data_IF_424299951071
#
_entry.id   IF_424299951071
#
_cell.length_a   1.000
_cell.length_b   1.000
_cell.length_c   1.000
_cell.angle_alpha   90.00
_cell.angle_beta   90.00
_cell.angle_gamma   90.00
#
_symmetry.space_group_name_H-M   'P 1'
#
loop_
_entity.id
_entity.type
_entity.pdbx_description
1 polymer ?
#
# COMPACT_ATOMS: atom_id res chain seq x y z
N UNK A 1 11.85 -0.83 -18.43
CA UNK A 1 10.95 -1.21 -18.90
C UNK A 1 9.88 -0.81 -17.20
N UNK A 2 10.29 0.64 -16.47
CA UNK A 2 10.06 0.82 -15.39
C UNK A 2 8.02 0.66 -15.34
N UNK A 3 8.10 -0.18 -15.18
CA UNK A 3 6.42 -0.37 -14.37
C UNK A 3 6.40 0.09 -13.05
N UNK A 4 5.72 1.62 -13.29
CA UNK A 4 5.13 2.77 -12.25
C UNK A 4 3.83 1.84 -11.53
N UNK A 5 4.06 0.84 -10.62
CA UNK A 5 2.84 0.25 -9.72
C UNK A 5 1.82 1.60 -9.51
N UNK A 6 0.82 0.76 -10.26
CA UNK A 6 -0.62 1.78 -9.98
C UNK A 6 -0.98 2.19 -8.68
N UNK A 7 0.03 2.86 -7.74
CA UNK A 7 -0.88 3.63 -6.67
C UNK A 7 -1.40 4.66 -6.75
N UNK A 8 -2.66 4.69 -6.46
CA UNK A 8 -3.55 5.37 -6.69
C UNK A 8 -3.15 6.86 -5.77
N UNK A 9 -2.49 7.72 -6.70
CA UNK A 9 -1.87 8.85 -5.87
C UNK A 9 -3.06 9.99 -6.09
N UNK A 10 -2.81 10.94 -4.69
CA UNK A 10 -4.02 12.11 -4.54
C UNK A 10 -2.89 12.84 -4.71
N UNK A 11 -3.77 14.46 -5.79
CA UNK A 11 -2.96 15.05 -5.64
C UNK A 11 -3.51 16.19 -5.75
N UNK A 12 -3.53 17.45 -4.27
CA UNK A 12 -4.10 18.92 -3.74
C UNK A 12 -3.53 19.93 -5.16
N UNK A 13 -4.31 20.47 -5.66
CA UNK A 13 -3.96 21.59 -6.60
C UNK A 13 -4.78 22.93 -6.31
N UNK A 14 -4.05 23.83 -6.78
CA UNK A 14 -4.87 25.35 -6.64
C UNK A 14 -5.33 25.45 -8.19
N UNK A 15 -6.77 25.73 -8.50
CA UNK A 15 -7.84 26.41 -9.85
C UNK A 15 -7.56 27.82 -9.38
N UNK A 16 -6.75 28.41 -11.02
CA UNK A 16 -6.54 29.93 -11.08
C UNK A 16 -8.09 30.13 -11.24
N UNK A 17 -8.84 31.71 -10.46
CA UNK A 17 -9.57 32.25 -11.87
C UNK A 17 -8.30 33.45 -12.63
N UNK A 18 -8.56 33.71 -13.98
CA UNK A 18 -8.20 33.67 -15.22
C UNK A 18 -7.72 35.06 -14.84
N UNK A 19 -6.23 35.20 -14.13
CA UNK A 19 -5.81 36.71 -14.18
C UNK A 19 -4.34 36.82 -13.39
N UNK A 20 -3.30 36.76 -13.99
CA UNK A 20 -1.96 37.95 -13.16
C UNK A 20 -1.50 36.37 -12.37
N UNK A 21 -0.16 36.78 -12.43
CA UNK A 21 1.08 35.37 -12.15
C UNK A 21 0.42 34.33 -10.77
N UNK A 22 0.18 33.33 -11.67
CA UNK A 22 -0.52 32.53 -10.93
C UNK A 22 0.57 31.50 -10.06
N UNK A 23 0.54 31.75 -8.55
CA UNK A 23 0.89 31.12 -7.48
C UNK A 23 0.52 29.39 -7.97
N UNK A 24 0.91 28.27 -8.05
CA UNK A 24 1.31 26.93 -8.38
C UNK A 24 1.72 26.47 -7.27
N UNK A 25 0.57 25.42 -6.30
CA UNK A 25 1.10 25.09 -5.37
C UNK A 25 0.52 23.13 -6.29
N UNK A 26 1.21 22.20 -5.86
CA UNK A 26 0.38 20.91 -5.90
C UNK A 26 1.24 20.41 -4.69
N UNK A 27 0.47 19.31 -4.15
CA UNK A 27 0.84 18.42 -2.78
C UNK A 27 0.45 16.92 -3.49
N UNK A 28 1.21 16.00 -3.65
CA UNK A 28 0.86 14.95 -4.25
C UNK A 28 1.43 13.21 -3.02
N UNK A 29 0.42 12.61 -2.60
CA UNK A 29 0.46 11.75 -1.61
C UNK A 29 -0.09 10.21 -1.87
N UNK A 30 0.08 9.20 -1.07
CA UNK A 30 -0.40 7.96 -1.47
C UNK A 30 -1.81 8.10 -1.45
N UNK A 31 -3.02 7.66 -2.22
CA UNK A 31 -4.42 7.47 -1.42
C UNK A 31 -4.56 6.40 0.08
N UNK A 32 -3.32 5.64 -0.69
CA UNK A 32 -3.40 4.48 0.54
C UNK A 32 -1.84 4.55 1.15
N UNK A 33 -1.98 4.82 2.41
CA UNK A 33 -0.69 4.09 3.25
C UNK A 33 -0.17 3.01 3.76
N UNK A 34 0.51 2.39 3.80
CA UNK A 34 0.76 1.05 4.29
C UNK A 34 1.26 1.34 5.83
N UNK A 35 0.78 0.53 6.84
CA UNK A 35 1.29 0.47 8.42
C UNK A 35 2.87 0.50 8.17
N UNK A 36 3.86 0.79 9.16
CA UNK A 36 5.00 0.47 9.11
C UNK A 36 6.18 0.44 7.62
N UNK A 37 5.42 0.99 6.71
CA UNK A 37 6.28 1.20 5.69
C UNK A 37 6.84 2.48 5.48
N UNK A 38 8.01 3.26 4.76
CA UNK A 38 8.08 3.96 4.24
C UNK A 38 7.08 4.78 3.07
N UNK A 39 6.41 6.16 3.49
CA UNK A 39 5.77 6.55 2.56
C UNK A 39 6.02 7.47 1.87
N UNK A 40 5.88 8.55 0.60
CA UNK A 40 6.45 9.25 0.23
C UNK A 40 5.29 10.30 -0.15
N UNK A 41 5.39 11.71 0.56
CA UNK A 41 4.73 13.20 0.17
C UNK A 41 5.86 13.95 -1.38
N UNK A 42 4.93 14.53 -1.70
CA UNK A 42 5.83 15.22 -2.80
C UNK A 42 5.03 16.49 -3.03
N UNK A 43 5.91 17.67 -2.51
CA UNK A 43 5.33 19.05 -2.70
C UNK A 43 5.83 19.92 -3.86
N UNK A 44 5.03 20.87 -4.43
CA UNK A 44 5.60 21.69 -5.47
C UNK A 44 4.68 22.76 -5.10
N UNK A 45 5.99 23.83 -4.90
CA UNK A 45 5.66 25.55 -4.79
C UNK A 45 6.54 26.13 -5.40
N UNK A 46 5.73 27.06 -6.67
CA UNK A 46 6.35 27.88 -7.75
C UNK A 46 5.66 28.93 -7.52
N UNK A 47 6.90 29.94 -8.14
CA UNK A 47 5.96 31.68 -8.58
C UNK A 47 5.31 32.27 -7.61
N UNK A 48 6.31 31.30 -6.05
CA UNK A 48 6.26 32.51 -4.89
C UNK A 48 6.46 33.85 -4.81
N UNK A 49 5.65 34.74 -4.86
CA UNK A 49 5.70 36.46 -4.68
C UNK A 49 6.44 36.88 -3.40
N UNK A 50 5.96 36.27 -2.73
CA UNK A 50 6.69 36.18 -1.32
C UNK A 50 6.25 35.05 -0.49
N UNK A 51 7.02 35.38 0.41
CA UNK A 51 7.56 33.92 1.44
C UNK A 51 6.56 33.32 2.17
N UNK A 52 5.96 32.23 2.15
CA UNK A 52 4.99 30.89 2.80
C UNK A 52 5.27 30.36 3.94
N UNK A 53 4.66 30.11 4.51
CA UNK A 53 4.25 29.35 5.50
C UNK A 53 3.99 27.66 5.11
N UNK A 54 4.32 26.73 5.10
CA UNK A 54 3.66 25.27 4.55
C UNK A 54 3.36 24.31 5.80
N UNK A 55 2.30 23.94 5.93
CA UNK A 55 2.28 23.05 7.18
C UNK A 55 1.14 21.98 6.22
N UNK A 56 2.04 20.40 6.89
CA UNK A 56 1.20 19.35 6.41
C UNK A 56 0.90 18.56 7.46
N UNK A 57 -0.18 18.08 7.91
CA UNK A 57 -0.48 17.60 8.98
C UNK A 57 -1.25 15.99 8.38
N UNK A 58 -0.83 14.85 9.15
CA UNK A 58 -1.62 13.89 9.02
C UNK A 58 -3.03 13.83 10.60
N UNK A 59 -4.03 14.37 10.02
CA UNK A 59 -5.05 14.37 11.42
C UNK A 59 -5.52 12.73 11.79
N UNK A 60 -5.28 12.49 12.90
CA UNK A 60 -5.56 10.89 13.43
C UNK A 60 -6.46 11.05 14.27
N UNK A 61 -6.85 9.81 14.71
CA UNK A 61 -7.96 10.02 16.09
C UNK A 61 -7.41 10.52 17.60
N UNK A 62 -6.06 9.42 17.42
CA UNK A 62 -5.29 9.32 18.65
C UNK A 62 -4.47 10.79 18.77
N UNK A 63 -3.24 10.70 17.85
CA UNK A 63 -2.80 12.41 18.01
C UNK A 63 -2.59 12.66 16.58
N UNK A 64 -2.67 13.80 16.44
CA UNK A 64 -2.32 14.64 14.96
C UNK A 64 -0.43 14.64 14.73
N UNK A 65 0.08 14.19 13.71
CA UNK A 65 1.32 13.88 13.12
C UNK A 65 1.33 15.23 11.91
N UNK A 66 2.68 15.96 12.54
CA UNK A 66 2.68 17.00 11.13
C UNK A 66 4.11 16.04 10.39
N UNK A 67 3.48 16.56 9.32
CA UNK A 67 4.54 15.49 8.74
C UNK A 67 5.71 16.42 7.87
N UNK A 68 5.57 18.10 7.80
CA UNK A 68 5.98 19.12 7.17
C UNK A 68 5.68 20.00 7.96
N UNK A 69 6.45 21.37 8.67
CA UNK A 69 5.96 22.71 9.21
C UNK A 69 7.83 23.40 9.01
N UNK A 70 7.35 24.61 7.62
CA UNK A 70 8.53 24.88 7.51
C UNK A 70 7.97 26.14 6.83
N UNK A 71 8.95 27.07 6.61
CA UNK A 71 8.63 28.55 5.86
C UNK A 71 9.62 28.18 4.56
N UNK A 72 9.02 28.31 3.37
CA UNK A 72 9.40 28.14 1.85
C UNK A 72 10.06 30.17 1.40
N UNK A 73 11.03 30.20 1.03
CA UNK A 73 11.43 31.99 0.59
C UNK A 73 11.32 31.23 -0.98
N UNK A 74 11.05 32.85 -1.90
CA UNK A 74 11.14 32.85 -2.97
C UNK A 74 12.25 31.61 -3.92
N UNK A 75 12.19 31.39 -5.16
CA UNK A 75 10.62 31.30 -6.13
C UNK A 75 9.81 30.12 -5.55
N UNK A 76 10.17 29.31 -4.66
CA UNK A 76 9.76 28.24 -4.27
C UNK A 76 10.46 27.24 -4.12
N UNK A 77 9.80 25.84 -3.83
CA UNK A 77 10.63 24.57 -3.16
C UNK A 77 9.81 23.45 -4.04
N UNK A 78 10.83 22.60 -4.46
CA UNK A 78 10.33 20.85 -4.79
C UNK A 78 11.13 20.11 -3.70
N UNK A 79 10.27 19.16 -3.33
CA UNK A 79 11.16 18.02 -1.92
C UNK A 79 9.78 16.87 -1.96
N UNK A 80 10.00 16.12 -1.70
CA UNK A 80 9.52 14.94 -0.82
C UNK A 80 10.14 14.52 -0.02
N UNK A 81 8.89 14.39 0.65
CA UNK A 81 8.99 13.86 2.35
C UNK A 81 8.97 12.86 2.99
N UNK A 82 9.12 11.51 3.30
CA UNK A 82 9.74 10.53 3.50
C UNK A 82 9.17 10.50 5.04
N UNK A 83 7.56 9.75 5.39
CA UNK A 83 7.09 9.29 6.31
C UNK A 83 6.71 8.02 6.57
N UNK A 84 6.26 7.52 8.07
CA UNK A 84 5.71 6.23 8.35
C UNK A 84 4.83 6.57 9.19
N UNK A 85 3.76 5.81 9.03
CA UNK A 85 2.73 6.08 10.11
C UNK A 85 2.59 4.21 10.57
N UNK A 86 1.96 3.90 12.08
CA UNK A 86 2.25 2.58 12.96
C UNK A 86 0.70 1.94 13.04
N UNK A 87 -0.54 2.72 12.71
CA UNK A 87 -1.86 2.41 13.10
C UNK A 87 -2.50 2.21 11.71
N UNK A 88 -3.33 1.03 12.01
CA UNK A 88 -4.69 0.81 10.59
C UNK A 88 -5.66 2.02 11.37
N UNK A 89 -6.10 3.14 10.20
CA UNK A 89 -6.91 3.94 10.91
C UNK A 89 -7.28 4.53 9.45
N UNK A 90 -8.50 5.58 9.31
CA UNK A 90 -8.97 6.10 8.39
C UNK A 90 -8.27 7.61 8.73
N UNK A 91 -7.73 8.39 7.54
CA UNK A 91 -7.03 9.60 8.30
C UNK A 91 -7.27 10.64 7.20
N UNK A 92 -7.38 11.89 7.82
CA UNK A 92 -7.43 13.23 7.09
C UNK A 92 -5.58 13.32 6.58
N UNK A 93 -5.62 13.63 5.36
CA UNK A 93 -4.44 14.68 5.19
C UNK A 93 -4.67 15.92 5.00
N UNK A 94 -4.38 16.91 5.75
CA UNK A 94 -4.44 18.20 5.80
C UNK A 94 -3.48 19.01 5.32
N UNK A 95 -3.46 20.27 4.28
CA UNK A 95 -2.82 21.04 4.41
C UNK A 95 -2.85 22.58 4.14
N UNK A 96 -1.61 23.34 4.51
CA UNK A 96 -2.23 24.62 4.79
C UNK A 96 -0.93 25.19 4.38
N UNK A 97 -1.28 26.23 3.53
CA UNK A 97 0.03 27.14 2.87
C UNK A 97 -1.08 28.70 3.41
N UNK A 98 0.01 29.50 4.33
CA UNK A 98 -0.71 30.95 4.34
C UNK A 98 0.92 32.00 4.47
N UNK A 99 0.34 32.99 4.28
CA UNK A 99 1.52 34.51 3.90
C UNK A 99 1.13 35.17 4.61
N UNK A 100 1.77 35.44 6.12
CA UNK A 100 1.44 36.31 7.32
C UNK A 100 0.00 35.72 7.83
N UNK A 101 -0.82 36.72 7.89
CA UNK A 101 -1.99 37.24 7.94
C UNK A 101 -2.83 36.20 6.74
N UNK A 102 -2.77 35.96 5.92
CA UNK A 102 -3.70 35.37 4.61
C UNK A 102 -3.41 33.74 4.37
N UNK A 103 -4.71 33.42 4.17
CA UNK A 103 -4.87 31.81 3.85
C UNK A 103 -4.85 31.99 2.34
N UNK A 104 -3.40 31.06 1.82
CA UNK A 104 -3.27 31.28 0.17
C UNK A 104 -4.30 29.78 -0.08
N UNK A 105 -3.62 28.89 0.64
CA UNK A 105 -4.31 27.53 0.15
C UNK A 105 -4.68 26.42 1.39
N UNK A 106 -5.79 25.82 1.86
CA UNK A 106 -6.28 24.61 2.20
C UNK A 106 -6.69 23.34 1.45
N UNK A 107 -6.31 22.53 1.89
CA UNK A 107 -6.53 21.67 1.57
C UNK A 107 -6.80 20.46 2.28
N UNK A 108 -8.06 19.47 2.29
CA UNK A 108 -8.35 18.53 3.09
C UNK A 108 -8.30 17.43 2.55
N UNK A 109 -7.95 15.80 2.51
CA UNK A 109 -8.32 15.08 2.19
C UNK A 109 -8.37 13.86 2.88
N UNK A 110 -9.10 12.77 2.30
CA UNK A 110 -9.18 11.08 2.96
C UNK A 110 -8.39 10.26 2.90
N UNK A 111 -7.95 9.72 3.72
CA UNK A 111 -6.43 8.62 3.04
C UNK A 111 -7.19 7.31 3.82
N UNK A 112 -7.02 6.18 3.23
CA UNK A 112 -6.76 4.55 3.96
C UNK A 112 -5.31 4.40 4.30
N UNK A 113 -5.15 4.23 5.79
CA UNK A 113 -4.09 3.59 6.39
C UNK A 113 -4.93 2.12 6.30
N UNK A 114 -3.98 0.87 6.05
CA UNK A 114 -4.24 -0.27 6.00
C UNK A 114 -3.07 -1.27 5.47
N UNK A 115 -2.52 -2.13 6.11
CA UNK A 115 -1.78 -3.47 5.50
C UNK A 115 -1.87 -3.99 4.29
N UNK A 116 -0.87 -4.03 4.28
CA UNK A 116 -0.61 -4.57 2.83
C UNK A 116 -1.29 -6.03 2.69
N UNK A 117 -1.96 -6.27 1.65
CA UNK A 117 -2.79 -7.31 1.77
C UNK A 117 -1.83 -8.00 0.38
N UNK A 118 -1.56 -9.60 0.63
CA UNK A 118 -0.72 -10.39 -0.18
C UNK A 118 -1.78 -11.35 -0.73
N UNK A 119 -1.39 -11.65 -1.93
CA UNK A 119 -2.01 -12.50 -2.78
C UNK A 119 -1.74 -14.05 -2.93
N UNK A 120 -2.36 -14.65 -2.09
CA UNK A 120 -1.65 -16.45 -2.69
C UNK A 120 -1.88 -16.71 -3.28
N UNK A 121 -1.11 -18.03 -4.29
CA UNK A 121 -1.38 -18.55 -5.28
C UNK A 121 -1.12 -20.08 -4.84
N UNK A 122 -2.25 -20.61 -5.58
CA UNK A 122 -1.62 -22.34 -5.09
C UNK A 122 -2.05 -23.01 -6.40
N UNK A 123 -1.21 -23.39 -7.14
CA UNK A 123 -1.21 -23.82 -8.27
C UNK A 123 -0.67 -25.12 -8.37
N UNK A 124 -1.57 -26.06 -9.00
CA UNK A 124 -1.13 -27.83 -9.23
C UNK A 124 -0.02 -27.95 -10.55
N UNK A 125 0.70 -28.59 -10.71
CA UNK A 125 1.26 -29.58 -11.52
C UNK A 125 0.32 -29.81 -12.66
N UNK A 126 -0.92 -29.86 -12.68
CA UNK A 126 -1.98 -30.85 -13.02
C UNK A 126 -3.35 -30.81 -12.85
N UNK A 127 -4.77 -30.39 -13.77
CA UNK A 127 -5.76 -29.79 -13.14
C UNK A 127 -6.35 -31.10 -12.59
N UNK A 128 -6.33 -32.29 -13.22
CA UNK A 128 -6.72 -33.35 -12.74
C UNK A 128 -5.92 -34.86 -12.24
N UNK A 129 -6.06 -35.75 -11.77
CA UNK A 129 -5.20 -36.35 -11.21
C UNK A 129 -5.96 -37.86 -11.26
N UNK A 130 -4.94 -39.01 -11.38
CA UNK A 130 -5.44 -40.38 -11.05
C UNK A 130 -5.35 -41.15 -9.83
N UNK A 131 -6.13 -41.86 -9.43
CA UNK A 131 -5.81 -42.76 -7.82
C UNK A 131 -4.54 -42.83 -8.12
N UNK A 132 -3.94 -42.61 -6.37
CA UNK A 132 -2.49 -42.88 -6.62
C UNK A 132 -1.08 -41.96 -6.93
N UNK A 133 -1.47 -41.04 -7.89
CA UNK A 133 -0.64 -40.05 -8.35
C UNK A 133 -1.00 -38.98 -6.93
N UNK A 134 0.60 -38.93 -6.94
CA UNK A 134 1.33 -37.49 -5.71
C UNK A 134 0.77 -36.01 -6.45
N UNK A 135 -0.26 -35.64 -5.80
CA UNK A 135 -0.13 -34.19 -5.66
C UNK A 135 1.13 -32.88 -6.15
N UNK A 136 1.14 -32.52 -7.01
CA UNK A 136 2.52 -31.58 -6.67
C UNK A 136 1.69 -30.66 -6.90
N UNK A 137 2.39 -29.43 -6.48
CA UNK A 137 2.10 -27.84 -6.25
C UNK A 137 2.86 -27.09 -5.72
N UNK A 138 2.74 -25.52 -6.26
CA UNK A 138 3.52 -24.65 -6.10
C UNK A 138 2.70 -23.46 -5.57
N UNK A 139 3.08 -23.25 -4.09
CA UNK A 139 2.63 -21.72 -3.42
C UNK A 139 3.31 -20.56 -3.90
N UNK A 140 2.61 -19.67 -4.21
CA UNK A 140 3.63 -18.04 -4.88
C UNK A 140 2.56 -16.76 -3.90
N UNK A 141 3.53 -16.27 -3.18
CA UNK A 141 3.17 -15.61 -2.47
C UNK A 141 3.64 -13.66 -3.21
N UNK A 142 2.39 -13.43 -3.68
CA UNK A 142 2.72 -12.24 -4.02
C UNK A 142 2.32 -11.16 -3.36
N UNK A 143 2.77 -9.42 -3.64
CA UNK A 143 2.47 -8.29 -3.65
C UNK A 143 1.10 -7.67 -4.55
N UNK A 144 1.14 -6.54 -3.97
CA UNK A 144 -0.14 -5.74 -4.84
C UNK A 144 0.16 -5.28 -5.90
N UNK A 145 1.70 -5.30 -6.28
CA UNK A 145 2.33 -5.33 -7.83
C UNK A 145 2.74 -6.41 -8.42
N UNK A 146 2.10 -7.56 -7.91
CA UNK A 146 2.10 -8.69 -8.76
C UNK A 146 4.27 -9.68 -8.59
N UNK A 147 4.93 -8.85 -7.46
CA UNK A 147 6.09 -9.53 -7.05
C UNK A 147 5.71 -10.57 -6.33
N UNK A 148 7.02 -11.20 -6.83
CA UNK A 148 6.80 -12.32 -5.42
C UNK A 148 7.57 -12.09 -4.16
N UNK A 149 7.11 -12.33 -2.61
CA UNK A 149 7.63 -11.98 -1.71
C UNK A 149 8.00 -13.15 -1.29
N UNK A 150 9.71 -13.27 -0.96
CA UNK A 150 10.41 -13.98 -0.43
C UNK A 150 10.26 -14.09 0.95
N UNK A 151 9.35 -13.96 1.53
CA UNK A 151 8.84 -14.56 3.04
C UNK A 151 8.35 -15.62 3.71
N UNK A 152 8.91 -16.30 4.53
CA UNK A 152 8.27 -17.61 4.72
C UNK A 152 6.97 -17.75 5.49
N UNK A 153 6.19 -17.62 4.36
CA UNK A 153 4.45 -17.72 5.03
C UNK A 153 4.17 -19.43 5.33
N UNK A 154 3.70 -19.28 6.70
CA UNK A 154 3.45 -20.86 7.03
C UNK A 154 1.99 -21.41 6.31
N UNK A 155 2.03 -22.00 5.48
CA UNK A 155 0.69 -22.70 5.09
C UNK A 155 0.42 -23.40 5.77
N UNK A 156 -0.65 -23.94 6.02
CA UNK A 156 -1.80 -25.55 6.70
C UNK A 156 -2.55 -25.71 5.22
N UNK A 157 -1.84 -26.36 4.04
CA UNK A 157 -3.13 -27.25 3.31
C UNK A 157 -4.36 -27.90 3.96
N UNK A 158 -5.24 -27.54 4.18
CA UNK A 158 -6.75 -28.09 3.83
C UNK A 158 -7.00 -28.72 2.44
N UNK A 159 -6.94 -29.71 2.24
CA UNK A 159 -7.55 -30.52 1.11
C UNK A 159 -8.58 -31.43 1.23
N UNK A 160 -10.04 -30.93 0.96
CA UNK A 160 -11.27 -31.51 1.13
C UNK A 160 -11.30 -32.82 0.54
N UNK A 161 -12.02 -34.02 0.75
CA UNK A 161 -12.78 -34.66 -0.09
C UNK A 161 -14.41 -34.32 -0.23
N UNK A 162 -14.21 -34.28 -1.59
CA UNK A 162 -16.17 -34.09 -1.63
C UNK A 162 -17.04 -34.69 -1.13
N UNK A 163 -16.67 -36.00 -0.74
CA UNK A 163 -17.64 -37.55 -0.24
C UNK A 163 -17.18 -37.86 0.87
N UNK A 164 -16.56 -36.67 2.04
CA UNK A 164 -16.11 -37.32 3.53
C UNK A 164 -15.43 -35.98 3.87
N UNK A 165 -16.26 -35.97 5.02
CA UNK A 165 -15.19 -34.63 5.78
C UNK A 165 -14.02 -35.23 6.69
N UNK A 166 -13.16 -35.95 6.06
CA UNK A 166 -12.23 -36.50 6.87
C UNK A 166 -11.04 -35.48 6.42
N UNK A 167 -10.56 -34.70 7.64
CA UNK A 167 -9.74 -33.53 7.32
C UNK A 167 -7.90 -34.53 7.59
N UNK A 168 -7.34 -34.51 6.18
CA UNK A 168 -6.01 -34.72 6.29
C UNK A 168 -4.91 -33.86 7.40
N UNK A 169 -4.33 -34.24 8.05
CA UNK A 169 -3.41 -33.88 8.80
C UNK A 169 -2.01 -33.36 7.82
N UNK A 170 -1.33 -32.05 7.67
CA UNK A 170 -0.30 -31.95 7.25
C UNK A 170 0.64 -30.95 7.87
N UNK A 171 1.69 -31.59 8.01
CA UNK A 171 3.22 -31.14 8.55
C UNK A 171 3.56 -30.13 7.27
N UNK A 172 4.26 -28.89 7.95
CA UNK A 172 4.97 -27.77 6.87
C UNK A 172 6.04 -29.00 5.79
N UNK A 173 6.01 -28.77 4.25
CA UNK A 173 7.13 -28.41 3.92
C UNK A 173 7.44 -27.05 2.74
N UNK A 174 8.27 -26.50 3.04
CA UNK A 174 9.29 -25.83 2.13
C UNK A 174 10.33 -26.78 1.45
N UNK A 175 9.46 -27.46 0.70
CA UNK A 175 10.33 -28.37 -0.59
C UNK A 175 10.31 -29.68 -0.13
N UNK A 176 9.49 -30.94 -0.26
CA UNK A 176 10.08 -31.72 0.03
C UNK A 176 8.52 -32.99 -0.58
N UNK A 177 8.60 -34.04 -1.37
CA UNK A 177 7.91 -34.94 -2.17
C UNK A 177 7.11 -35.64 -0.88
N UNK A 178 5.40 -35.04 -1.23
CA UNK A 178 4.79 -36.24 -0.36
C UNK A 178 4.25 -37.56 -0.99
N UNK A 179 4.36 -38.77 -1.00
CA UNK A 179 3.67 -40.14 -1.50
C UNK A 179 2.15 -40.10 -0.36
N UNK A 180 1.57 -40.52 -1.61
CA UNK A 180 -0.17 -40.20 -1.26
C UNK A 180 -0.23 -41.83 -0.26
N UNK A 181 -0.44 -41.80 0.80
CA UNK A 181 -1.07 -43.23 1.29
C UNK A 181 -2.22 -43.80 0.56
N UNK A 182 -2.10 -45.30 0.06
CA UNK A 182 -2.61 -46.03 -0.55
C UNK A 182 -3.84 -46.30 0.77
N UNK A 183 -5.21 -46.72 -0.14
CA UNK A 183 -6.65 -47.28 0.35
C UNK A 183 -5.79 -48.64 1.48
N UNK A 184 -7.18 -48.78 2.24
CA UNK A 184 -7.45 -50.24 2.04
C UNK A 184 -8.64 -50.55 1.37
N UNK A 185 -8.50 -51.17 0.15
CA UNK A 185 -9.59 -52.42 -0.22
C UNK A 185 -9.83 -53.59 1.02
N UNK A 186 -11.10 -53.48 1.15
CA UNK A 186 -11.27 -54.76 1.75
C UNK A 186 -12.95 -55.57 1.43
N UNK A 187 -12.67 -56.83 0.83
CA UNK A 187 -13.57 -58.04 0.29
C UNK A 187 -14.73 -57.95 1.16
#
# INVERSE_FOLDING_TARGET
>A
MQVESLHRKVSLSSVPPLSLSLLHYMVVFPAVIHPSQEEKLCIHLSSLTEAVHLAVTLEMETKNHTLVEQDVEKPGTFECITFQVSSEEVVFLHVLIHSDDSVLFEGRKKVLVKPQKNVILVETDKALYKPGETVKFRIVNLDNDLKVIKNEVSFTPCIYRRRSLSMIHIERLLKETFPSPCMPVKS
#
